data_IF_665034265035
#
_entry.id   IF_665034265035
#
_cell.length_a   1.000
_cell.length_b   1.000
_cell.length_c   1.000
_cell.angle_alpha   90.00
_cell.angle_beta   90.00
_cell.angle_gamma   90.00
#
_symmetry.space_group_name_H-M   'P 1'
#
loop_
_entity.id
_entity.type
_entity.pdbx_description
1 polymer ?
#
# COMPACT_ATOMS: atom_id res chain seq x y z
N UNK A 1 -45.51 56.39 15.46
CA UNK A 1 -45.13 54.96 15.98
C UNK A 1 -44.27 54.36 15.53
N UNK A 2 -42.97 54.39 16.04
CA UNK A 2 -41.71 53.34 15.49
C UNK A 2 -42.12 52.48 16.19
N UNK A 3 -42.31 50.99 14.85
CA UNK A 3 -41.37 49.97 15.46
C UNK A 3 -40.42 49.02 14.12
N UNK A 4 -39.41 49.21 14.30
CA UNK A 4 -38.50 48.16 14.81
C UNK A 4 -38.22 47.00 13.50
N UNK A 5 -37.13 47.37 13.35
CA UNK A 5 -36.19 46.55 12.51
C UNK A 5 -36.33 44.84 12.75
N UNK A 6 -36.26 43.92 11.88
CA UNK A 6 -35.39 42.26 12.39
C UNK A 6 -34.65 42.12 10.60
N UNK A 7 -33.47 42.48 11.25
CA UNK A 7 -32.29 42.34 10.19
C UNK A 7 -32.40 40.74 10.85
N UNK A 8 -31.83 39.83 9.76
CA UNK A 8 -31.29 38.46 9.87
C UNK A 8 -30.71 37.87 8.74
N UNK A 9 -29.36 37.62 8.74
CA UNK A 9 -28.53 37.47 8.11
C UNK A 9 -28.21 36.60 6.93
N UNK A 10 -28.13 36.62 5.79
CA UNK A 10 -27.65 35.30 5.27
C UNK A 10 -26.47 34.93 5.65
N UNK A 11 -25.88 33.87 5.95
CA UNK A 11 -24.89 33.28 6.49
C UNK A 11 -24.51 32.50 4.94
N UNK A 12 -23.59 32.72 4.14
CA UNK A 12 -23.33 32.15 3.13
C UNK A 12 -22.38 30.86 4.13
N UNK A 13 -22.76 29.87 3.66
CA UNK A 13 -22.11 28.38 4.09
C UNK A 13 -21.29 28.16 2.93
N UNK A 14 -19.73 28.52 2.87
CA UNK A 14 -18.77 28.19 2.62
C UNK A 14 -18.50 26.70 2.76
N UNK A 15 -18.93 25.89 2.13
CA UNK A 15 -18.59 24.17 2.84
C UNK A 15 -16.63 24.23 2.65
N UNK A 16 -16.05 23.99 3.09
CA UNK A 16 -14.71 23.99 3.05
C UNK A 16 -14.36 22.62 2.78
N UNK A 17 -14.61 22.05 1.17
CA UNK A 17 -14.12 20.99 0.49
C UNK A 17 -12.70 20.40 0.27
N UNK A 18 -11.76 21.46 1.02
CA UNK A 18 -10.66 21.00 0.30
C UNK A 18 -9.03 20.43 1.50
N UNK A 19 -9.95 20.26 3.09
CA UNK A 19 -8.56 19.99 3.59
C UNK A 19 -8.41 18.49 4.05
N UNK A 20 -9.31 17.17 3.15
CA UNK A 20 -9.67 16.08 3.50
C UNK A 20 -7.77 15.38 2.40
N UNK A 21 -7.48 15.70 1.73
CA UNK A 21 -6.78 15.31 0.65
C UNK A 21 -5.10 15.49 1.18
N UNK A 22 -4.48 16.12 1.61
CA UNK A 22 -3.61 16.70 1.50
C UNK A 22 -2.65 15.77 2.55
N UNK A 23 -3.20 15.04 3.74
CA UNK A 23 -2.83 13.96 4.76
C UNK A 23 -2.64 12.68 4.37
N UNK A 24 -3.28 12.37 2.82
CA UNK A 24 -2.90 11.34 2.12
C UNK A 24 -1.71 11.44 1.41
N UNK A 25 -1.51 12.49 0.54
CA UNK A 25 0.05 12.69 -0.07
C UNK A 25 0.81 12.18 0.37
N UNK A 26 1.15 12.93 1.42
CA UNK A 26 2.71 12.65 2.60
C UNK A 26 2.80 10.78 3.04
N UNK A 27 1.88 10.57 3.13
CA UNK A 27 1.95 9.20 3.35
C UNK A 27 2.92 8.21 2.04
N UNK A 28 2.42 8.91 0.85
CA UNK A 28 2.29 8.65 -0.24
C UNK A 28 4.59 8.40 -0.93
N UNK A 29 4.74 9.34 -0.17
CA UNK A 29 6.30 9.97 -0.60
C UNK A 29 7.31 9.65 0.08
N UNK A 30 7.84 9.26 -0.23
CA UNK A 30 9.15 9.13 0.31
C UNK A 30 10.85 9.88 -0.22
N UNK A 31 11.54 10.69 0.63
CA UNK A 31 12.37 10.75 0.54
C UNK A 31 13.47 9.93 -0.02
N UNK A 32 14.58 10.77 -1.06
CA UNK A 32 15.29 10.02 -1.81
C UNK A 32 15.08 9.56 -3.03
N UNK A 33 16.31 9.37 -4.01
CA UNK A 33 16.16 9.05 -5.79
C UNK A 33 15.82 7.56 -6.10
N UNK A 34 14.79 6.84 -4.93
CA UNK A 34 14.16 5.58 -5.14
C UNK A 34 12.82 5.76 -6.36
N UNK A 35 12.88 4.72 -7.09
CA UNK A 35 12.02 4.73 -8.50
C UNK A 35 11.00 4.18 -8.45
N UNK A 36 9.87 4.19 -7.47
CA UNK A 36 9.10 3.83 -6.88
C UNK A 36 7.56 3.93 -7.22
N UNK A 37 7.39 5.01 -8.06
CA UNK A 37 6.16 5.51 -8.79
C UNK A 37 5.54 4.80 -9.78
N UNK A 38 6.15 3.51 -10.13
CA UNK A 38 5.80 2.61 -11.00
C UNK A 38 4.97 1.33 -10.45
N UNK A 39 4.91 1.71 -8.74
CA UNK A 39 3.77 0.82 -8.46
C UNK A 39 2.68 1.17 -8.15
N UNK A 40 2.46 2.25 -8.44
CA UNK A 40 1.30 3.41 -8.65
C UNK A 40 0.34 2.79 -9.27
N UNK A 41 0.66 2.59 -10.78
CA UNK A 41 0.03 2.02 -11.80
C UNK A 41 -1.23 1.12 -11.49
N UNK A 42 -0.95 -0.15 -11.12
CA UNK A 42 -1.65 -0.94 -10.97
C UNK A 42 -1.91 -1.53 -9.32
N UNK A 43 -3.34 -2.09 -9.04
CA UNK A 43 -3.23 -2.83 -8.34
C UNK A 43 -1.87 -4.41 -8.25
N UNK A 44 -1.90 -5.23 -7.22
CA UNK A 44 -0.81 -6.09 -7.62
C UNK A 44 -1.47 -7.47 -6.82
N UNK A 45 -1.33 -7.87 -7.68
CA UNK A 45 -1.69 -9.49 -7.15
C UNK A 45 -0.80 -10.39 -7.17
N UNK A 46 -0.58 -11.19 -5.56
CA UNK A 46 0.40 -12.15 -5.12
C UNK A 46 -0.12 -13.28 -4.58
N UNK A 47 0.48 -14.25 -5.99
CA UNK A 47 -0.11 -15.97 -5.42
C UNK A 47 0.78 -16.20 -4.07
N UNK A 48 0.35 -16.97 -2.81
CA UNK A 48 0.78 -17.03 -2.16
C UNK A 48 0.54 -18.44 -1.66
N UNK A 49 1.86 -19.06 -0.74
CA UNK A 49 1.78 -20.87 -0.06
C UNK A 49 0.40 -20.66 0.62
N UNK A 50 -0.53 -21.64 0.88
CA UNK A 50 -1.60 -21.72 1.83
C UNK A 50 -1.41 -21.80 3.34
N UNK A 51 -0.13 -21.43 3.82
CA UNK A 51 0.88 -21.87 5.11
C UNK A 51 0.56 -20.02 5.64
N UNK A 52 0.42 -18.94 4.56
CA UNK A 52 0.50 -17.59 4.93
C UNK A 52 -0.83 -17.19 4.70
N UNK A 53 -2.13 -18.61 4.22
CA UNK A 53 -3.37 -17.45 4.09
C UNK A 53 -3.59 -17.03 5.49
N UNK A 54 -4.95 -16.19 5.58
CA UNK A 54 -5.45 -15.95 7.00
C UNK A 54 -6.70 -16.30 7.29
N UNK A 55 -7.44 -16.73 5.81
CA UNK A 55 -8.19 -18.15 6.00
C UNK A 55 -8.05 -19.45 5.95
N UNK A 56 -7.83 -19.86 7.44
CA UNK A 56 -7.72 -21.70 7.66
C UNK A 56 -8.22 -22.70 6.72
N UNK A 57 -9.58 -22.33 6.18
CA UNK A 57 -9.92 -23.29 5.10
C UNK A 57 -10.13 -22.96 3.64
N UNK A 58 -8.84 -21.83 3.57
CA UNK A 58 -8.56 -21.85 2.11
C UNK A 58 -7.14 -22.48 1.63
N UNK A 59 -7.81 -23.80 0.11
CA UNK A 59 -6.46 -24.86 -0.11
C UNK A 59 -5.57 -23.45 -0.84
N UNK A 60 -5.22 -22.44 -0.10
CA UNK A 60 -4.32 -21.56 -1.14
C UNK A 60 -5.57 -20.06 -1.31
N UNK A 61 -4.66 -18.97 -1.09
CA UNK A 61 -5.26 -17.90 -1.92
C UNK A 61 -4.32 -16.79 -2.43
N UNK A 62 -4.71 -15.67 -2.89
CA UNK A 62 -3.81 -14.46 -3.25
C UNK A 62 -4.06 -12.86 -2.49
N UNK A 63 -3.00 -12.52 -2.36
CA UNK A 63 -3.11 -11.08 -2.04
C UNK A 63 -3.21 -10.16 -2.63
N UNK A 64 -4.03 -9.25 -3.12
CA UNK A 64 -4.31 -8.08 -3.86
C UNK A 64 -3.44 -6.56 -2.53
N UNK A 65 -2.45 -6.18 -3.20
CA UNK A 65 -2.03 -5.10 -2.83
C UNK A 65 -2.25 -3.97 -3.76
N UNK A 66 -2.50 -2.78 -2.58
CA UNK A 66 -2.86 -1.12 -4.15
C UNK A 66 -1.90 -0.36 -2.78
N UNK A 67 -0.71 0.44 -3.59
CA UNK A 67 0.16 1.15 -3.10
C UNK A 67 -0.42 2.71 -3.91
N UNK A 68 -1.01 3.69 -3.00
CA UNK A 68 -0.89 4.72 -3.04
C UNK A 68 -1.85 4.92 -4.47
N UNK A 69 -2.44 4.46 -5.02
CA UNK A 69 -3.24 4.90 -6.11
C UNK A 69 -5.45 4.56 -5.97
N UNK A 70 -5.81 5.15 -6.77
CA UNK A 70 -7.26 4.99 -6.89
C UNK A 70 -7.61 4.15 -7.81
N UNK A 71 -7.28 3.18 -8.04
CA UNK A 71 -7.89 1.92 -9.01
C UNK A 71 -8.41 1.26 -8.35
N UNK A 72 -9.96 0.97 -8.95
CA UNK A 72 -10.99 0.49 -8.29
C UNK A 72 -10.94 -1.20 -8.57
N UNK A 73 -9.92 -1.51 -8.89
CA UNK A 73 -10.26 -3.39 -8.52
C UNK A 73 -10.03 -4.25 -7.38
N UNK A 74 -9.33 -3.84 -6.67
CA UNK A 74 -9.66 -3.87 -5.53
C UNK A 74 -10.59 -4.72 -4.66
N UNK A 75 -10.72 -6.15 -4.13
CA UNK A 75 -12.00 -6.85 -3.46
C UNK A 75 -12.11 -6.31 -2.43
N UNK A 76 -11.13 -5.74 -1.46
CA UNK A 76 -11.80 -5.17 -0.35
C UNK A 76 -11.35 -3.41 -0.55
N UNK A 77 -11.41 -2.90 -1.35
CA UNK A 77 -11.85 -1.04 -1.71
C UNK A 77 -10.34 -0.70 -2.24
N UNK A 78 -10.43 0.46 -2.34
CA UNK A 78 -8.96 1.12 -2.49
C UNK A 78 -8.17 1.73 -1.44
N UNK A 79 -6.84 1.17 -1.49
CA UNK A 79 -5.94 2.18 -0.29
C UNK A 79 -6.16 0.92 0.57
N UNK A 80 -6.12 -0.29 0.21
CA UNK A 80 -6.05 -1.73 1.18
C UNK A 80 -5.14 -2.94 0.42
N UNK A 81 -4.62 -3.79 1.42
CA UNK A 81 -4.39 -5.04 1.30
C UNK A 81 -5.24 -6.12 1.54
N UNK A 82 -5.83 -6.90 0.42
CA UNK A 82 -6.55 -7.80 0.39
C UNK A 82 -6.48 -8.94 0.17
N UNK A 83 -6.96 -10.02 1.02
CA UNK A 83 -6.63 -11.31 0.62
C UNK A 83 -8.56 -12.15 0.13
N UNK A 84 -8.20 -12.86 -1.34
CA UNK A 84 -9.30 -13.73 -1.55
C UNK A 84 -8.64 -15.14 -1.92
N UNK A 85 -9.55 -16.19 -2.02
CA UNK A 85 -9.80 -17.34 -1.86
C UNK A 85 -8.89 -17.53 -3.49
N UNK A 86 -8.60 -18.77 -3.62
CA UNK A 86 -8.03 -19.36 -4.77
C UNK A 86 -8.88 -19.17 -6.09
N UNK A 87 -10.09 -18.76 -5.99
CA UNK A 87 -11.18 -18.28 -6.63
C UNK A 87 -11.63 -17.09 -7.06
N UNK A 88 -10.43 -16.02 -6.40
CA UNK A 88 -10.72 -14.67 -6.38
C UNK A 88 -12.49 -14.47 -5.41
N UNK A 89 -12.60 -14.72 -4.94
CA UNK A 89 -13.73 -14.51 -4.06
C UNK A 89 -13.89 -14.57 -2.34
N UNK A 90 -14.49 -14.27 -1.22
CA UNK A 90 -14.90 -14.27 -0.20
C UNK A 90 -13.37 -12.91 0.59
N UNK A 91 -13.39 -12.02 0.30
CA UNK A 91 -12.16 -10.78 0.28
C UNK A 91 -12.78 -10.63 1.68
N UNK A 92 -11.21 -10.38 2.06
CA UNK A 92 -10.91 -10.09 3.78
C UNK A 92 -9.32 -9.03 4.10
N UNK A 93 -10.09 -8.34 4.52
CA UNK A 93 -9.12 -6.80 4.83
C UNK A 93 -8.14 -7.02 5.76
N UNK A 94 -7.02 -7.26 5.00
CA UNK A 94 -5.25 -7.85 6.28
C UNK A 94 -4.65 -6.21 6.26
N UNK A 95 -4.78 -5.14 6.07
CA UNK A 95 -4.06 -3.98 5.84
C UNK A 95 -4.95 -2.84 5.51
N UNK A 96 -4.96 -1.60 5.51
CA UNK A 96 -6.09 -0.24 4.74
C UNK A 96 -4.35 0.60 5.15
N UNK A 97 -4.84 1.69 4.36
CA UNK A 97 -3.60 2.83 4.25
C UNK A 97 -2.06 2.96 4.10
N UNK A 98 -1.94 2.20 2.79
CA UNK A 98 -0.46 1.97 3.10
C UNK A 98 -0.03 2.92 3.04
N UNK A 99 1.28 3.06 3.86
CA UNK A 99 2.71 4.67 3.60
C UNK A 99 3.73 3.86 3.38
N UNK A 100 4.53 4.66 2.56
CA UNK A 100 5.85 4.49 1.91
C UNK A 100 7.00 4.64 3.16
N UNK A 101 8.01 3.82 3.26
CA UNK A 101 8.90 4.47 4.33
C UNK A 101 10.08 4.04 3.85
N UNK A 102 11.22 5.48 3.53
CA UNK A 102 12.39 5.14 3.42
C UNK A 102 13.06 3.96 4.63
N UNK A 103 13.88 3.11 3.99
CA UNK A 103 14.60 2.13 5.16
C UNK A 103 16.34 2.03 4.68
N UNK A 104 16.52 3.06 4.47
CA UNK A 104 18.10 3.29 3.89
C UNK A 104 18.17 2.81 2.59
N UNK A 105 19.78 2.74 2.34
CA UNK A 105 19.89 2.98 1.24
C UNK A 105 19.71 1.89 -0.09
N UNK A 106 19.34 0.68 0.68
CA UNK A 106 19.16 -0.06 -0.43
C UNK A 106 17.58 -0.86 0.00
N UNK A 107 16.82 -0.42 0.45
CA UNK A 107 15.69 -0.41 0.63
C UNK A 107 13.99 0.05 0.91
N UNK A 108 13.05 0.34 0.51
CA UNK A 108 11.80 1.25 0.85
C UNK A 108 10.65 0.04 1.77
N UNK A 109 9.87 0.53 2.25
CA UNK A 109 8.80 -0.35 2.66
C UNK A 109 7.70 0.28 2.98
N UNK A 110 6.53 -0.60 1.61
CA UNK A 110 5.29 -0.12 1.93
C UNK A 110 4.25 -0.69 3.26
N UNK A 111 4.26 -0.33 4.35
CA UNK A 111 3.17 -0.51 5.17
C UNK A 111 1.73 -0.49 5.23
N UNK A 112 0.89 -1.59 5.57
CA UNK A 112 -0.59 -0.81 6.11
C UNK A 112 -0.71 -0.73 7.26
N UNK A 113 -1.87 -0.25 7.49
CA UNK A 113 -2.24 0.31 8.89
C UNK A 113 -2.70 -1.25 9.48
N UNK A 114 -2.58 -1.47 10.69
CA UNK A 114 -3.07 -2.68 11.31
C UNK A 114 -4.55 -2.83 11.28
N UNK A 115 -4.94 -3.71 10.86
CA UNK A 115 -6.35 -4.01 11.31
C UNK A 115 -6.77 -5.22 12.01
N UNK A 116 -8.53 -5.40 12.74
CA UNK A 116 -8.48 -6.51 13.38
C UNK A 116 -9.37 -7.28 12.44
N UNK A 117 -9.50 -8.67 12.42
CA UNK A 117 -10.52 -9.17 11.36
C UNK A 117 -10.48 -10.57 12.43
N UNK A 118 -11.93 -10.45 13.03
CA UNK A 118 -12.19 -12.01 13.49
C UNK A 118 -12.55 -13.20 13.06
N UNK A 119 -12.82 -12.92 11.82
CA UNK A 119 -12.85 -14.20 10.72
C UNK A 119 -11.65 -14.98 10.66
N UNK A 120 -10.55 -14.22 10.75
CA UNK A 120 -9.02 -14.79 10.84
C UNK A 120 -8.74 -15.87 11.51
N UNK A 121 -7.35 -16.06 11.52
CA UNK A 121 -6.58 -16.63 12.20
C UNK A 121 -6.17 -15.87 13.50
N UNK A 122 -6.03 -14.62 12.98
CA UNK A 122 -5.55 -13.41 13.87
C UNK A 122 -6.52 -12.57 14.81
N UNK A 123 -6.69 -12.93 15.71
CA UNK A 123 -7.79 -12.46 16.20
C UNK A 123 -7.56 -10.95 16.31
N UNK A 124 -6.66 -10.76 16.94
CA UNK A 124 -6.63 -9.08 17.16
C UNK A 124 -5.71 -8.24 16.15
N UNK A 125 -4.73 -8.57 15.85
CA UNK A 125 -4.12 -7.82 14.83
C UNK A 125 -3.41 -7.97 13.64
N UNK A 126 -4.02 -8.16 12.19
CA UNK A 126 -2.96 -8.43 11.23
C UNK A 126 -2.00 -7.32 10.68
N UNK A 127 -0.37 -7.37 10.31
CA UNK A 127 0.09 -6.55 10.32
C UNK A 127 0.60 -6.60 8.83
N UNK A 128 0.74 -6.21 8.15
CA UNK A 128 1.53 -6.40 6.25
C UNK A 128 2.02 -5.10 6.10
N UNK A 129 3.26 -5.87 6.06
CA UNK A 129 4.45 -4.99 5.07
C UNK A 129 5.15 -5.60 3.85
N UNK A 130 5.31 -4.73 2.72
CA UNK A 130 5.99 -4.93 1.65
C UNK A 130 7.43 -4.24 1.69
N UNK A 131 8.36 -5.14 1.86
CA UNK A 131 9.79 -4.64 1.89
C UNK A 131 10.25 -4.59 0.53
N UNK A 132 10.53 -3.76 -0.48
CA UNK A 132 10.89 -3.45 -1.48
C UNK A 132 12.91 -3.48 -1.36
N UNK A 133 13.22 -4.77 -1.76
CA UNK A 133 15.20 -4.92 -1.34
C UNK A 133 15.78 -4.31 -2.93
N UNK A 134 16.30 -3.90 -3.17
CA UNK A 134 17.46 -3.45 -4.29
C UNK A 134 18.22 -4.37 -4.87
N UNK A 135 17.55 -5.01 -6.48
CA UNK A 135 17.97 -5.99 -6.87
C UNK A 135 18.63 -5.27 -8.20
N UNK A 136 19.66 -4.74 -8.73
CA UNK A 136 19.61 -4.15 -9.95
C UNK A 136 18.93 -4.69 -11.22
N UNK A 137 19.10 -6.32 -11.18
CA UNK A 137 18.69 -7.04 -12.33
C UNK A 137 17.26 -7.39 -11.86
N UNK A 138 16.37 -7.02 -11.41
CA UNK A 138 15.17 -7.42 -10.98
C UNK A 138 14.05 -5.92 -11.42
N UNK A 139 13.85 -5.54 -12.59
CA UNK A 139 12.52 -4.54 -13.05
C UNK A 139 11.41 -5.27 -12.38
N UNK A 140 10.29 -4.56 -12.34
CA UNK A 140 8.81 -4.81 -12.24
C UNK A 140 8.32 -3.93 -13.38
N UNK A 141 7.52 -4.85 -14.22
CA UNK A 141 6.71 -4.26 -15.15
C UNK A 141 5.51 -3.90 -15.17
N UNK A 142 4.78 -2.86 -16.01
CA UNK A 142 2.85 -2.75 -16.10
C UNK A 142 2.63 -2.74 -17.44
N UNK A 143 2.04 -3.80 -17.66
CA UNK A 143 1.51 -3.50 -18.82
C UNK A 143 0.67 -2.38 -19.16
N UNK A 144 0.48 -1.90 -20.42
CA UNK A 144 -0.31 -0.78 -20.49
C UNK A 144 -2.12 -1.14 -20.55
N UNK A 145 -2.30 0.13 -19.37
CA UNK A 145 -3.69 -0.07 -19.19
C UNK A 145 -3.90 -1.34 -18.16
N UNK A 146 -2.94 -1.89 -17.94
CA UNK A 146 -3.11 -3.11 -16.56
C UNK A 146 -3.60 -2.56 -15.12
N UNK A 147 -4.77 -2.62 -14.93
CA UNK A 147 -5.49 -2.33 -13.55
C UNK A 147 -4.97 -3.53 -12.61
N UNK A 148 -4.64 -4.38 -12.96
CA UNK A 148 -4.01 -5.55 -12.17
C UNK A 148 -3.16 -6.42 -12.87
N UNK A 149 -2.05 -6.58 -12.18
CA UNK A 149 -0.71 -7.04 -12.77
C UNK A 149 -0.22 -8.05 -11.59
N UNK A 150 0.46 -9.07 -11.86
CA UNK A 150 1.28 -10.01 -10.77
C UNK A 150 2.53 -9.75 -10.36
N UNK A 151 2.52 -9.50 -9.30
CA UNK A 151 4.01 -9.79 -8.47
C UNK A 151 4.60 -10.45 -7.80
N UNK A 152 5.88 -10.48 -7.84
CA UNK A 152 6.66 -11.44 -8.23
C UNK A 152 7.35 -11.16 -6.45
N UNK A 153 7.57 -12.25 -5.60
CA UNK A 153 7.90 -11.37 -4.39
C UNK A 153 9.47 -12.91 -3.79
N UNK A 154 10.17 -12.69 -3.66
CA UNK A 154 11.23 -13.68 -2.97
C UNK A 154 10.89 -14.49 -1.69
N UNK A 155 10.42 -13.66 -0.42
CA UNK A 155 9.69 -14.50 0.57
C UNK A 155 8.81 -13.90 1.34
N UNK A 156 8.08 -14.56 2.25
CA UNK A 156 7.56 -13.82 3.26
C UNK A 156 7.94 -14.59 4.38
N UNK A 157 8.21 -13.17 5.78
CA UNK A 157 8.56 -14.02 6.83
C UNK A 157 7.61 -13.77 7.84
N UNK A 158 7.66 -13.84 9.08
CA UNK A 158 6.65 -13.66 10.20
C UNK A 158 6.24 -14.68 10.87
N UNK A 159 5.07 -13.92 11.75
CA UNK A 159 4.20 -15.45 12.11
C UNK A 159 2.93 -15.25 11.45
N UNK A 160 1.58 -16.65 12.02
CA UNK A 160 0.46 -16.27 11.27
C UNK A 160 -0.16 -14.93 10.82
N UNK A 161 0.06 -13.57 11.60
CA UNK A 161 -0.39 -12.50 11.45
C UNK A 161 0.60 -10.91 11.56
N UNK A 162 1.77 -11.67 11.67
CA UNK A 162 2.65 -10.12 11.07
C UNK A 162 3.26 -11.14 9.48
N UNK A 163 3.17 -10.61 8.39
CA UNK A 163 3.63 -10.81 7.11
C UNK A 163 4.40 -10.12 6.60
N UNK A 164 5.61 -10.04 6.64
CA UNK A 164 7.01 -9.06 6.38
C UNK A 164 7.14 -10.00 5.14
N UNK A 165 6.89 -9.36 3.40
CA UNK A 165 7.24 -9.77 1.84
C UNK A 165 7.93 -8.93 1.88
N UNK A 166 9.05 -9.67 1.03
CA UNK A 166 10.06 -9.02 0.36
C UNK A 166 10.11 -9.32 -1.46
N UNK A 167 10.43 -8.34 -1.91
CA UNK A 167 9.76 -8.23 -3.22
C UNK A 167 11.56 -7.18 -3.79
N UNK A 168 12.14 -8.07 -4.50
CA UNK A 168 13.48 -7.83 -5.48
C UNK A 168 13.15 -6.67 -6.23
N UNK A 169 13.65 -5.08 -6.47
CA UNK A 169 13.14 -4.59 -6.95
C UNK A 169 14.14 -3.71 -7.29
N UNK A 170 14.86 -2.76 -8.56
CA UNK A 170 15.88 -1.99 -9.31
C UNK A 170 15.39 -0.49 -8.79
N UNK A 171 14.04 -0.42 -8.68
CA UNK A 171 13.39 0.79 -7.85
C UNK A 171 13.84 1.46 -6.80
N UNK A 172 14.47 0.14 -6.02
CA UNK A 172 14.43 0.16 -4.15
C UNK A 172 16.44 0.52 -4.41
N UNK A 173 17.11 0.70 -5.19
CA UNK A 173 18.35 1.37 -5.68
C UNK A 173 18.71 2.61 -5.07
N UNK A 174 19.36 2.68 -4.43
CA UNK A 174 19.60 4.43 -4.57
C UNK A 174 21.06 4.42 -5.32
N UNK A 175 20.47 5.78 -5.99
CA UNK A 175 21.96 5.64 -6.60
C UNK A 175 23.42 5.73 -5.85
N UNK A 176 24.38 5.06 -5.77
CA UNK A 176 25.61 4.26 -5.54
C UNK A 176 26.07 6.12 -5.52
N UNK A 177 26.43 7.20 -4.22
CA UNK A 177 27.77 8.21 -4.63
C UNK A 177 28.96 7.66 -5.58
N UNK A 178 29.10 8.56 -6.16
CA UNK A 178 30.28 8.37 -6.88
C UNK A 178 31.49 8.17 -6.09
N UNK A 179 32.43 7.02 -6.21
CA UNK A 179 33.81 6.66 -5.46
C UNK A 179 34.31 8.14 -5.03
N UNK A 180 34.03 8.68 -3.89
CA UNK A 180 34.46 9.81 -3.17
C UNK A 180 36.26 9.71 -3.71
N UNK A 181 36.51 10.53 -4.89
CA UNK A 181 37.88 11.02 -5.24
C UNK A 181 38.55 11.73 -4.32
N UNK A 182 38.81 11.26 -2.69
CA UNK A 182 40.01 12.12 -2.02
C UNK A 182 40.97 12.15 -2.60
N UNK A 183 41.24 12.88 -3.80
CA UNK A 183 42.75 12.71 -3.92
C UNK A 183 42.70 14.41 -4.06
N UNK A 184 43.21 15.23 -2.84
CA UNK A 184 44.16 16.72 -2.68
C UNK A 184 44.81 16.66 -1.32
#
# INVERSE_FOLDING_TARGET
MLTLTSLVYSVTLVFILALALDASADKCEIDGEYNYKVLFNTVWRVEVEEVHCLNKTSKGCSWYLQFCNNIPVNPCGVGHACEVNSSGLSPLTMGSSPSLMADGPTRFVVRYEPVSNNETKCKDSIKMNVIFECDKTKGIAVGPGAELTKLQYSKIVGDSCEHNMTVLFNGACLPVPPPGGLSA
#
